data_IF_023480992018
#
_entry.id   IF_023480992018
#
_cell.length_a   1.000
_cell.length_b   1.000
_cell.length_c   1.000
_cell.angle_alpha   90.00
_cell.angle_beta   90.00
_cell.angle_gamma   90.00
#
_symmetry.space_group_name_H-M   'P 1'
#
loop_
_entity.id
_entity.type
_entity.pdbx_description
1 polymer ?
#
# COMPACT_ATOMS: atom_id res chain seq x y z
N UNK A 1 -22.22 7.86 -18.43
CA UNK A 1 -20.88 8.49 -17.03
C UNK A 1 -19.88 8.39 -17.38
N UNK A 2 -18.72 9.31 -17.37
CA UNK A 2 -17.44 9.15 -18.17
C UNK A 2 -16.96 7.98 -17.63
N UNK A 3 -16.41 7.71 -16.24
CA UNK A 3 -16.14 6.65 -15.65
C UNK A 3 -16.22 5.66 -16.27
N UNK A 4 -17.49 5.06 -16.27
CA UNK A 4 -18.12 3.97 -17.80
C UNK A 4 -17.25 3.67 -18.58
N UNK A 5 -17.00 4.38 -19.20
CA UNK A 5 -16.46 5.25 -20.63
C UNK A 5 -14.66 4.92 -20.79
N UNK A 6 -14.35 5.63 -19.49
CA UNK A 6 -12.84 5.22 -19.36
C UNK A 6 -12.77 3.25 -19.40
N UNK A 7 -13.21 2.71 -18.69
CA UNK A 7 -12.89 1.46 -18.27
C UNK A 7 -13.10 0.53 -18.87
N UNK A 8 -14.74 1.00 -19.95
CA UNK A 8 -15.27 -0.29 -21.20
C UNK A 8 -13.97 0.31 -22.35
N UNK A 9 -13.52 1.55 -22.23
CA UNK A 9 -12.28 1.75 -23.54
C UNK A 9 -10.54 1.58 -23.07
N UNK A 10 -10.42 0.75 -21.87
CA UNK A 10 -8.91 0.69 -21.17
C UNK A 10 -8.61 1.80 -21.46
N UNK A 11 -8.99 3.07 -20.73
CA UNK A 11 -8.24 4.25 -20.67
C UNK A 11 -6.57 4.41 -20.19
N UNK A 12 -6.53 4.04 -18.96
CA UNK A 12 -4.80 4.15 -18.68
C UNK A 12 -4.10 3.47 -19.81
N UNK A 13 -4.41 1.79 -19.92
CA UNK A 13 -3.99 1.47 -20.89
C UNK A 13 -3.43 2.13 -22.13
N UNK A 14 -4.20 2.38 -22.96
CA UNK A 14 -4.81 3.93 -24.14
C UNK A 14 -3.65 4.94 -23.84
N UNK A 15 -3.70 5.79 -22.40
CA UNK A 15 -2.63 6.48 -22.30
C UNK A 15 -1.18 6.01 -22.26
N UNK A 16 -0.93 5.22 -21.83
CA UNK A 16 0.16 4.34 -22.21
C UNK A 16 1.32 4.03 -23.45
N UNK A 17 -0.25 3.21 -24.13
CA UNK A 17 0.24 3.08 -25.97
C UNK A 17 0.71 4.49 -26.56
N UNK A 18 -0.22 5.49 -26.15
CA UNK A 18 0.25 6.60 -27.00
C UNK A 18 1.75 7.21 -26.84
N UNK A 19 1.84 7.08 -25.33
CA UNK A 19 3.39 7.93 -24.90
C UNK A 19 4.28 6.70 -24.65
N UNK A 20 4.53 5.65 -25.32
CA UNK A 20 5.39 4.77 -25.33
C UNK A 20 6.65 4.97 -26.20
N UNK A 21 7.56 5.07 -25.70
CA UNK A 21 8.50 5.54 -26.27
C UNK A 21 9.28 6.53 -26.17
N UNK A 22 8.52 7.55 -25.35
CA UNK A 22 8.60 8.85 -24.83
C UNK A 22 9.13 9.29 -23.26
N UNK A 23 9.80 10.13 -22.75
CA UNK A 23 10.38 9.86 -21.45
C UNK A 23 9.22 9.70 -20.47
N UNK A 24 10.33 8.79 -19.69
CA UNK A 24 9.35 8.16 -18.53
C UNK A 24 9.39 8.95 -17.58
N UNK A 25 8.01 9.62 -16.33
CA UNK A 25 7.91 10.17 -15.58
C UNK A 25 7.30 8.86 -14.54
N UNK A 26 8.26 8.56 -13.99
CA UNK A 26 7.48 7.70 -12.43
C UNK A 26 7.30 8.09 -11.06
N UNK A 27 5.82 8.02 -10.91
CA UNK A 27 5.49 8.59 -9.86
C UNK A 27 5.65 7.48 -8.77
N UNK A 28 6.49 6.89 -7.42
CA UNK A 28 6.36 6.06 -6.52
C UNK A 28 4.85 6.23 -5.52
N UNK A 29 4.53 4.95 -5.50
CA UNK A 29 3.52 5.13 -4.47
C UNK A 29 3.40 4.83 -3.25
N UNK A 30 3.43 6.18 -2.29
CA UNK A 30 3.87 5.67 -0.87
C UNK A 30 2.46 4.98 -0.15
N UNK A 31 2.30 3.61 -0.11
CA UNK A 31 0.96 3.09 0.02
C UNK A 31 0.41 3.15 1.66
N UNK A 32 -1.05 3.40 1.12
CA UNK A 32 -2.08 3.07 2.60
C UNK A 32 -1.93 1.56 3.15
N UNK A 33 -2.24 1.49 4.66
CA UNK A 33 -2.92 0.65 4.83
C UNK A 33 -3.81 0.10 4.59
N UNK A 34 -4.24 -0.86 4.20
CA UNK A 34 -5.60 -1.83 4.06
C UNK A 34 -6.33 -2.48 5.86
N UNK A 35 -6.20 -1.36 6.27
CA UNK A 35 -7.31 -1.97 7.67
C UNK A 35 -8.28 -0.73 7.79
N UNK A 36 -9.34 -0.36 6.88
CA UNK A 36 -10.83 -0.09 7.00
C UNK A 36 -10.75 1.01 5.26
N UNK A 37 -11.69 1.69 5.49
CA UNK A 37 -11.72 2.63 4.09
C UNK A 37 -11.20 3.63 4.30
N UNK A 38 -10.95 4.21 2.75
CA UNK A 38 -10.42 5.30 2.77
C UNK A 38 -10.92 6.48 3.48
N UNK A 39 -10.15 6.99 4.27
CA UNK A 39 -10.49 8.69 5.00
C UNK A 39 -10.08 10.09 4.14
N UNK A 40 -10.46 10.68 3.84
CA UNK A 40 -10.35 11.97 3.63
C UNK A 40 -8.85 12.58 3.53
N UNK A 41 -8.16 12.30 4.22
CA UNK A 41 -6.67 12.28 4.02
C UNK A 41 -6.06 11.25 3.23
N UNK A 42 -6.79 10.47 2.88
CA UNK A 42 -6.12 9.39 1.88
C UNK A 42 -6.66 9.29 0.41
N UNK A 43 -7.68 9.76 0.19
CA UNK A 43 -8.43 10.65 -1.11
C UNK A 43 -7.80 11.51 -1.00
N UNK A 44 -7.83 12.20 -0.52
CA UNK A 44 -6.43 13.95 -1.14
C UNK A 44 -4.95 13.44 -1.58
N UNK A 45 -4.58 12.13 -1.09
CA UNK A 45 -3.48 11.95 -1.22
C UNK A 45 -3.22 11.66 -2.26
N UNK A 46 -4.18 10.46 -2.79
CA UNK A 46 -4.50 9.80 -4.19
C UNK A 46 -5.12 10.75 -4.71
N UNK A 47 -6.06 11.70 -4.81
CA UNK A 47 -6.30 12.26 -5.59
C UNK A 47 -4.79 13.57 -6.29
N UNK A 48 -4.14 14.10 -5.37
CA UNK A 48 -2.92 14.69 -5.26
C UNK A 48 -2.36 13.55 -6.03
N UNK A 49 -1.83 13.04 -6.47
CA UNK A 49 -0.83 12.04 -7.11
C UNK A 49 -1.72 11.42 -8.49
N UNK A 50 -2.91 11.44 -8.58
CA UNK A 50 -3.46 11.55 -10.02
C UNK A 50 -3.52 12.65 -10.59
N UNK A 51 -3.30 13.59 -10.01
CA UNK A 51 -2.98 15.37 -10.67
C UNK A 51 -1.78 14.84 -11.45
N UNK A 52 -0.75 15.10 -10.67
CA UNK A 52 0.63 14.39 -10.98
C UNK A 52 0.45 13.84 -12.27
N UNK A 53 0.48 12.03 -12.27
CA UNK A 53 0.49 11.43 -13.40
C UNK A 53 -0.32 12.02 -14.24
N UNK A 54 -1.56 12.48 -14.29
CA UNK A 54 -2.12 12.86 -15.69
C UNK A 54 -1.73 14.27 -16.19
N UNK A 55 -0.90 15.36 -15.90
CA UNK A 55 -0.35 16.06 -15.83
C UNK A 55 1.06 15.62 -16.71
N UNK A 56 1.42 14.87 -15.94
CA UNK A 56 2.96 14.91 -16.86
C UNK A 56 2.11 13.67 -17.83
N UNK A 57 1.33 12.84 -18.32
CA UNK A 57 0.96 12.34 -18.94
C UNK A 57 0.61 13.40 -20.75
N UNK A 58 -0.15 14.21 -19.98
CA UNK A 58 -0.88 15.58 -20.98
C UNK A 58 0.29 16.51 -21.55
N UNK A 59 1.53 16.32 -21.05
CA UNK A 59 2.80 16.91 -21.43
C UNK A 59 3.69 16.10 -22.15
N UNK A 60 3.43 14.52 -22.29
CA UNK A 60 3.70 13.85 -23.52
C UNK A 60 4.81 12.64 -22.97
N UNK A 61 4.64 12.66 -21.89
CA UNK A 61 5.58 11.53 -20.58
C UNK A 61 5.25 10.51 -20.59
N UNK A 62 5.91 9.10 -20.47
CA UNK A 62 5.07 7.65 -20.12
C UNK A 62 4.91 8.03 -18.80
N UNK A 63 3.76 7.47 -18.43
CA UNK A 63 3.53 7.94 -16.67
C UNK A 63 2.86 6.94 -16.43
N UNK A 64 3.70 5.37 -16.33
CA UNK A 64 2.72 4.20 -15.89
C UNK A 64 3.36 4.62 -14.02
N UNK A 65 1.57 4.50 -13.94
CA UNK A 65 1.37 4.13 -12.28
C UNK A 65 0.58 2.92 -11.47
N UNK A 66 1.53 2.43 -10.59
CA UNK A 66 1.05 1.26 -9.89
C UNK A 66 1.03 1.83 -8.44
N UNK A 67 -0.60 1.10 -8.42
CA UNK A 67 -0.69 1.64 -6.66
C UNK A 67 -0.64 0.55 -5.89
N UNK A 68 -0.31 0.83 -4.99
CA UNK A 68 0.32 0.11 -3.78
C UNK A 68 -0.77 -0.26 -2.23
N UNK A 69 -0.34 -1.25 -1.44
CA UNK A 69 -1.44 -1.26 -0.08
C UNK A 69 -0.19 -2.22 0.55
N UNK A 70 -0.16 -1.68 2.16
CA UNK A 70 0.83 -1.85 3.01
C UNK A 70 -0.39 -2.70 3.93
N UNK A 71 0.36 -3.63 4.38
CA UNK A 71 -0.48 -4.91 4.74
C UNK A 71 -0.29 -5.71 5.78
N UNK A 72 1.42 -5.01 6.38
CA UNK A 72 1.39 -5.59 7.92
C UNK A 72 1.50 -4.64 8.65
N UNK A 73 1.77 -5.15 10.24
CA UNK A 73 2.25 -4.92 11.30
C UNK A 73 0.58 -4.18 11.48
N UNK A 74 0.72 -3.81 13.42
CA UNK A 74 -0.49 -3.50 14.33
C UNK A 74 -1.90 -2.31 13.29
N UNK A 75 -1.92 -1.53 12.42
CA UNK A 75 -2.87 -1.03 11.55
C UNK A 75 -3.41 -2.33 11.78
N UNK A 76 -3.40 -3.70 10.52
CA UNK A 76 -3.93 -4.74 10.69
C UNK A 76 -4.25 -5.70 11.52
N UNK A 77 -3.76 -5.85 12.54
CA UNK A 77 -3.98 -6.47 13.83
C UNK A 77 -4.47 -5.84 14.79
N UNK A 78 -4.66 -4.67 14.48
CA UNK A 78 -5.25 -3.85 15.58
C UNK A 78 -7.21 -3.61 14.87
N UNK A 79 -6.79 -3.59 13.59
CA UNK A 79 -8.38 -3.80 12.66
C UNK A 79 -8.75 -5.33 13.09
N UNK A 80 -8.15 -6.24 12.97
CA UNK A 80 -8.93 -7.41 13.55
C UNK A 80 -9.13 -7.94 14.59
N UNK A 81 -8.50 -7.47 15.61
CA UNK A 81 -9.07 -7.14 17.02
C UNK A 81 -10.37 -6.93 17.59
N UNK A 82 -10.44 -5.38 16.89
CA UNK A 82 -11.56 -4.36 16.93
C UNK A 82 -13.08 -4.91 16.47
N UNK A 83 -12.34 -6.10 15.45
CA UNK A 83 -13.72 -7.27 15.10
C UNK A 83 -13.82 -8.41 15.78
N UNK A 84 -13.36 -8.32 17.06
CA UNK A 84 -13.45 -9.56 18.22
C UNK A 84 -12.71 -10.87 18.07
N UNK A 85 -11.57 -10.51 16.86
CA UNK A 85 -10.61 -11.84 17.14
C UNK A 85 -9.70 -11.57 18.39
N UNK A 86 -9.80 -12.80 19.25
CA UNK A 86 -8.67 -12.83 20.08
C UNK A 86 -7.25 -13.13 19.65
N UNK A 87 -6.21 -12.76 20.21
CA UNK A 87 -5.00 -12.64 19.50
C UNK A 87 -4.60 -13.82 20.09
N UNK A 88 -5.11 -14.37 21.44
CA UNK A 88 -4.22 -14.95 22.82
C UNK A 88 -5.40 -16.41 22.65
N UNK A 89 -6.38 -16.27 21.65
CA UNK A 89 -7.27 -17.58 21.89
C UNK A 89 -7.00 -18.28 20.42
N UNK A 90 -6.16 -18.13 19.71
CA UNK A 90 -6.24 -18.60 18.25
C UNK A 90 -4.82 -18.85 18.02
N UNK A 91 -4.52 -19.53 17.35
CA UNK A 91 -2.91 -19.70 17.10
C UNK A 91 -2.50 -18.99 16.19
N UNK A 92 -0.74 -18.34 16.22
CA UNK A 92 -0.20 -17.11 15.17
C UNK A 92 -0.76 -17.93 13.73
N UNK A 93 -0.58 -19.00 13.39
CA UNK A 93 -0.57 -18.99 11.98
C UNK A 93 -2.48 -18.77 11.47
N UNK A 94 -3.14 -19.22 12.27
CA UNK A 94 -4.70 -18.94 12.41
C UNK A 94 -4.77 -16.97 12.49
N UNK A 95 -4.43 -16.48 13.12
CA UNK A 95 -4.57 -15.17 13.12
C UNK A 95 -4.07 -14.55 12.07
N UNK A 96 -2.53 -14.85 11.73
CA UNK A 96 -1.97 -14.08 10.08
C UNK A 96 -2.95 -14.64 8.99
N UNK A 97 -3.54 -15.86 9.22
CA UNK A 97 -4.59 -15.78 8.02
C UNK A 97 -5.31 -15.04 8.49
N UNK A 98 -6.28 -15.00 9.30
CA UNK A 98 -6.92 -13.78 9.51
C UNK A 98 -6.67 -12.27 8.88
N UNK A 99 -5.36 -12.01 9.50
CA UNK A 99 -4.95 -10.42 9.02
C UNK A 99 -4.89 -10.60 7.24
N UNK A 100 -4.34 -11.77 7.08
CA UNK A 100 -4.76 -11.14 4.88
C UNK A 100 -5.82 -11.63 4.58
N UNK A 101 -6.62 -12.46 5.19
CA UNK A 101 -8.18 -12.50 4.48
C UNK A 101 -8.45 -11.00 5.01
N UNK A 102 -8.43 -10.23 6.05
CA UNK A 102 -8.99 -8.97 6.05
C UNK A 102 -8.32 -7.69 5.27
N UNK A 103 -7.24 -7.87 4.92
CA UNK A 103 -6.33 -6.93 4.33
C UNK A 103 -6.95 -7.08 2.84
N UNK A 104 -6.45 -8.41 2.54
CA UNK A 104 -7.18 -8.76 0.85
C UNK A 104 -8.70 -8.19 0.34
N UNK A 105 -9.70 -8.42 1.50
CA UNK A 105 -10.95 -7.70 1.49
C UNK A 105 -10.97 -5.90 1.82
N UNK A 106 -10.08 -5.19 2.51
CA UNK A 106 -9.75 -3.84 2.53
C UNK A 106 -9.25 -3.07 1.43
N UNK A 107 -8.72 -3.81 0.68
CA UNK A 107 -7.67 -3.54 -0.41
C UNK A 107 -8.99 -3.59 -1.41
N UNK A 108 -10.04 -4.48 -1.87
CA UNK A 108 -10.62 -4.49 -2.65
C UNK A 108 -11.72 -3.19 -2.10
N UNK A 109 -12.05 -3.28 -1.34
CA UNK A 109 -13.00 -1.71 -0.92
C UNK A 109 -12.21 -0.40 -1.24
N UNK A 110 -10.71 -0.89 -0.98
CA UNK A 110 -10.21 0.63 -1.31
C UNK A 110 -10.24 0.81 -2.96
N UNK A 111 -9.77 -0.02 -3.05
CA UNK A 111 -9.50 0.50 -4.93
C UNK A 111 -11.05 0.46 -5.53
N UNK A 112 -11.83 -0.03 -5.02
CA UNK A 112 -13.06 0.22 -5.71
C UNK A 112 -13.53 1.75 -5.60
N UNK A 113 -12.88 2.37 -4.18
CA UNK A 113 -13.15 3.67 -3.73
C UNK A 113 -12.52 4.48 -4.76
N UNK A 114 -11.43 4.29 -5.11
CA UNK A 114 -10.40 4.65 -5.87
C UNK A 114 -10.83 4.93 -6.91
N UNK A 115 -11.30 3.88 -7.96
CA UNK A 115 -11.39 4.11 -9.19
C UNK A 115 -13.12 4.96 -9.16
N UNK A 116 -13.89 4.79 -7.98
CA UNK A 116 -14.57 5.81 -8.01
C UNK A 116 -14.64 7.55 -7.98
N UNK A 117 -13.07 7.56 -7.06
CA UNK A 117 -12.67 9.01 -6.61
C UNK A 117 -12.42 9.48 -8.80
N UNK A 118 -12.38 8.37 -9.57
CA UNK A 118 -11.57 8.28 -11.17
C UNK A 118 -9.97 8.38 -11.26
N UNK A 119 -9.36 8.02 -10.07
CA UNK A 119 -8.25 7.66 -9.98
C UNK A 119 -7.73 6.95 -11.74
N UNK A 120 -6.85 6.78 -12.25
CA UNK A 120 -5.83 6.33 -13.26
C UNK A 120 -4.63 5.49 -13.04
N UNK A 121 -4.87 4.51 -12.53
CA UNK A 121 -3.66 3.40 -12.17
C UNK A 121 -3.64 2.03 -12.66
N UNK A 122 -2.66 1.08 -13.00
CA UNK A 122 -2.74 -0.17 -13.02
C UNK A 122 -3.14 -1.03 -11.69
N UNK A 123 -4.70 -0.91 -11.90
CA UNK A 123 -5.15 -1.77 -11.10
C UNK A 123 -5.25 -3.42 -11.00
N UNK A 124 -5.25 -3.75 -12.28
CA UNK A 124 -4.51 -5.30 -12.25
C UNK A 124 -3.08 -5.84 -11.44
N UNK A 125 -2.46 -4.77 -11.44
CA UNK A 125 -0.86 -5.35 -11.24
C UNK A 125 -0.29 -4.35 -9.83
N UNK A 126 -1.40 -4.36 -9.30
CA UNK A 126 -0.82 -3.44 -7.85
C UNK A 126 0.31 -4.17 -7.17
N UNK A 127 1.12 -3.58 -6.18
CA UNK A 127 2.33 -4.27 -5.69
C UNK A 127 1.56 -4.10 -3.98
N UNK A 128 1.37 -4.97 -3.15
CA UNK A 128 0.84 -5.50 -2.06
C UNK A 128 2.12 -5.66 -1.03
N UNK A 129 2.49 -5.37 -0.09
CA UNK A 129 3.43 -5.71 0.74
C UNK A 129 3.55 -7.17 1.50
N UNK A 130 2.39 -7.80 1.28
CA UNK A 130 1.91 -9.45 1.96
C UNK A 130 2.18 -10.24 0.55
N UNK A 131 2.59 -9.77 -0.22
CA UNK A 131 3.04 -10.44 -1.64
C UNK A 131 4.40 -11.38 -1.57
N UNK A 132 4.40 -12.46 -1.25
CA UNK A 132 5.84 -13.30 -1.50
C UNK A 132 6.83 -13.18 -2.10
N UNK A 133 6.53 -12.62 -3.36
CA UNK A 133 7.55 -12.12 -4.35
C UNK A 133 8.01 -10.40 -3.51
N UNK A 134 7.34 -9.48 -3.22
CA UNK A 134 7.56 -8.46 -2.03
C UNK A 134 8.33 -8.58 -1.02
N UNK A 135 7.93 -9.56 0.07
CA UNK A 135 8.93 -10.33 0.99
C UNK A 135 9.94 -10.89 0.68
N UNK A 136 10.26 -11.23 -0.15
CA UNK A 136 11.25 -11.92 -0.82
C UNK A 136 12.48 -10.84 -1.38
N UNK A 137 11.89 -9.94 -1.71
CA UNK A 137 12.86 -8.86 -2.23
C UNK A 137 12.99 -7.81 -0.79
N UNK A 138 12.50 -7.91 0.02
CA UNK A 138 12.51 -7.05 1.35
C UNK A 138 13.53 -7.91 1.94
N UNK A 139 13.85 -9.27 2.09
CA UNK A 139 14.56 -10.18 2.77
C UNK A 139 15.78 -10.35 1.90
N UNK A 140 16.08 -9.91 0.76
CA UNK A 140 17.11 -10.53 0.23
C UNK A 140 18.28 -8.81 0.43
N UNK A 141 17.09 -7.94 0.29
CA UNK A 141 17.95 -6.24 0.55
C UNK A 141 18.11 -6.26 1.92
N UNK A 142 17.97 -6.42 2.96
CA UNK A 142 18.27 -6.89 4.07
C UNK A 142 19.31 -7.66 4.54
N UNK A 143 19.00 -8.70 3.63
CA UNK A 143 20.63 -9.31 3.50
C UNK A 143 21.79 -9.00 2.80
N UNK A 144 21.68 -8.25 1.57
CA UNK A 144 22.73 -7.27 1.28
C UNK A 144 23.25 -6.36 1.58
N UNK A 145 22.24 -5.79 2.77
CA UNK A 145 22.66 -4.58 3.74
C UNK A 145 23.67 -5.37 5.05
N UNK A 146 23.32 -6.47 4.92
CA UNK A 146 23.75 -7.40 5.81
C UNK A 146 24.77 -7.69 5.57
N UNK A 147 25.58 -8.01 4.65
CA UNK A 147 26.28 -8.61 4.32
C UNK A 147 27.75 -7.06 3.78
N UNK A 148 27.08 -6.13 3.89
CA UNK A 148 27.95 -4.81 3.23
C UNK A 148 28.15 -4.28 4.86
N UNK A 149 27.89 -4.93 5.82
CA UNK A 149 28.14 -4.21 7.31
C UNK A 149 27.63 -3.24 7.58
N UNK A 150 26.17 -2.95 7.19
CA UNK A 150 25.47 -1.60 6.93
C UNK A 150 24.70 -2.01 8.71
N UNK A 151 24.27 -3.40 8.46
CA UNK A 151 23.48 -3.49 9.75
C UNK A 151 24.02 -4.30 11.13
N UNK A 152 24.11 -3.39 11.96
CA UNK A 152 24.08 -4.26 13.33
C UNK A 152 22.88 -4.09 14.14
N UNK A 153 23.06 -4.78 15.54
CA UNK A 153 22.50 -5.18 16.68
C UNK A 153 22.41 -4.15 17.81
N UNK A 154 21.93 -3.45 18.31
CA UNK A 154 22.21 -2.56 19.75
C UNK A 154 20.67 -2.08 20.30
N UNK A 155 21.34 -2.02 21.62
CA UNK A 155 19.97 -1.63 22.48
C UNK A 155 19.55 -0.08 22.66
N UNK A 156 18.47 0.61 22.51
CA UNK A 156 17.75 1.45 22.40
C UNK A 156 16.34 1.80 23.55
N UNK A 157 16.43 2.54 23.89
CA UNK A 157 15.19 2.65 24.92
C UNK A 157 14.18 3.31 24.18
N UNK A 158 13.19 3.00 24.38
CA UNK A 158 12.12 2.95 23.34
C UNK A 158 10.56 2.85 24.68
N UNK A 159 9.71 3.97 23.94
CA UNK A 159 8.54 4.10 25.15
C UNK A 159 7.85 2.49 24.40
N UNK A 160 7.25 1.86 25.68
CA UNK A 160 6.51 1.10 25.80
C UNK A 160 5.03 0.94 26.24
N UNK A 161 3.79 0.52 25.67
CA UNK A 161 2.91 0.15 26.55
C UNK A 161 2.29 -1.06 26.66
N UNK A 162 1.71 -0.93 28.20
CA UNK A 162 1.96 -2.13 29.00
C UNK A 162 0.53 -3.02 28.31
N UNK A 163 -0.19 -1.81 28.40
CA UNK A 163 -1.96 -1.99 27.81
C UNK A 163 -1.78 -2.39 26.49
N UNK A 164 -1.19 -2.23 25.83
CA UNK A 164 -1.14 -2.99 24.25
C UNK A 164 0.23 -3.66 24.02
N UNK A 165 1.14 -3.91 24.68
CA UNK A 165 1.87 -4.77 24.64
C UNK A 165 3.11 -4.64 23.68
N UNK A 166 3.41 -3.80 23.40
CA UNK A 166 4.03 -3.02 22.29
C UNK A 166 4.74 -1.87 22.57
N UNK A 167 5.77 -1.84 21.87
CA UNK A 167 6.90 -0.55 21.28
C UNK A 167 5.88 0.41 20.99
N UNK A 168 5.60 1.79 21.17
CA UNK A 168 5.02 2.70 20.27
C UNK A 168 6.49 3.28 19.00
N UNK A 169 6.05 3.39 17.71
CA UNK A 169 6.89 4.34 16.85
C UNK A 169 7.38 6.02 17.36
N UNK A 170 8.45 6.28 17.15
CA UNK A 170 8.77 7.16 17.87
C UNK A 170 7.95 8.82 17.43
N UNK A 171 7.03 8.29 16.43
CA UNK A 171 5.92 10.00 16.11
C UNK A 171 4.67 9.25 16.77
N UNK A 172 4.56 8.32 17.99
CA UNK A 172 3.00 8.15 18.23
C UNK A 172 3.53 8.45 19.98
N UNK A 173 4.53 9.05 20.42
CA UNK A 173 5.45 9.47 21.62
C UNK A 173 5.12 10.99 21.21
N UNK A 174 4.22 11.84 20.88
CA UNK A 174 4.17 12.91 20.92
C UNK A 174 2.72 13.61 21.63
#
# INVERSE_FOLDING_TARGET
>A
NILRKWEKNNHYQAILKHHKGQPSFILHDGPPYANGNLHAGTAMNRSIKDFIVRSHAMLGYYTPFFPGWDTHGLPIENAIQKLGVDRKSISVAEFRRKCEEFAHSQITTQMETEKRLGQIADYEHPYISLQKEFEGRQIRTFANMALKGMIFQGLKPVYWSPFNETAGAGSENI
#
